data_IF_510094534195
#
_entry.id   IF_510094534195
#
_cell.length_a   1.000
_cell.length_b   1.000
_cell.length_c   1.000
_cell.angle_alpha   90.00
_cell.angle_beta   90.00
_cell.angle_gamma   90.00
#
_symmetry.space_group_name_H-M   'P 1'
#
loop_
_entity.id
_entity.type
_entity.pdbx_description
1 polymer ?
#
# COMPACT_ATOMS: atom_id res chain seq x y z
N UNK A 1 -13.44 18.79 -14.28
CA UNK A 1 -13.20 18.61 -12.74
C UNK A 1 -12.75 16.88 -13.76
N UNK A 2 -11.58 16.44 -13.01
CA UNK A 2 -10.61 15.12 -13.09
C UNK A 2 -11.10 14.23 -12.40
N UNK A 3 -10.90 12.84 -12.29
CA UNK A 3 -11.35 11.64 -11.59
C UNK A 3 -10.98 12.06 -10.08
N UNK A 4 -9.49 12.32 -10.21
CA UNK A 4 -8.72 12.95 -8.86
C UNK A 4 -9.37 13.62 -8.36
N UNK A 5 -10.21 15.28 -8.78
CA UNK A 5 -10.55 15.93 -7.92
C UNK A 5 -12.20 15.45 -7.60
N UNK A 6 -13.16 14.45 -8.08
CA UNK A 6 -14.36 13.83 -8.22
C UNK A 6 -13.63 13.24 -6.52
N UNK A 7 -12.75 12.45 -6.50
CA UNK A 7 -12.22 11.31 -5.59
C UNK A 7 -12.33 12.40 -4.29
N UNK A 8 -11.40 14.06 -4.25
CA UNK A 8 -11.19 14.70 -3.31
C UNK A 8 -12.55 15.24 -2.79
N UNK A 9 -13.32 15.40 -3.64
CA UNK A 9 -14.86 15.68 -3.25
C UNK A 9 -15.78 14.60 -2.58
N UNK A 10 -15.65 13.63 -3.15
CA UNK A 10 -15.89 12.27 -2.35
C UNK A 10 -15.94 12.14 -0.70
N UNK A 11 -14.35 12.35 -0.78
CA UNK A 11 -13.60 11.86 0.63
C UNK A 11 -14.16 13.17 1.48
N UNK A 12 -13.90 14.57 1.16
CA UNK A 12 -14.47 15.66 1.73
C UNK A 12 -15.99 15.40 1.87
N UNK A 13 -16.80 15.33 1.68
CA UNK A 13 -18.30 15.05 1.79
C UNK A 13 -18.47 13.88 2.93
N UNK A 14 -17.74 12.70 2.28
CA UNK A 14 -17.83 11.33 3.66
C UNK A 14 -17.17 12.06 4.84
N UNK A 15 -16.38 12.67 5.13
CA UNK A 15 -15.59 13.60 6.21
C UNK A 15 -16.63 14.13 6.86
N UNK A 16 -17.52 14.85 6.49
CA UNK A 16 -18.60 15.69 7.15
C UNK A 16 -18.39 17.63 6.54
N UNK A 17 -17.31 17.40 5.76
CA UNK A 17 -17.29 18.90 5.26
C UNK A 17 -18.45 19.75 4.40
N UNK A 18 -18.54 20.48 4.25
CA UNK A 18 -19.87 21.31 4.10
C UNK A 18 -20.13 21.47 2.75
N UNK A 19 -21.06 21.06 1.99
CA UNK A 19 -21.68 21.10 0.93
C UNK A 19 -21.49 22.12 0.34
N UNK A 20 -21.12 23.69 0.35
CA UNK A 20 -21.09 24.76 -0.52
C UNK A 20 -19.44 24.62 -0.87
N UNK A 21 -18.41 24.21 0.44
CA UNK A 21 -17.39 24.29 0.16
C UNK A 21 -16.74 22.99 -0.43
N UNK A 22 -17.66 22.02 -0.44
CA UNK A 22 -17.15 21.02 -1.25
C UNK A 22 -17.53 21.56 -2.84
N UNK A 23 -18.91 21.73 -3.72
CA UNK A 23 -19.25 22.28 -4.85
C UNK A 23 -18.38 23.25 -4.67
N UNK A 24 -17.40 24.05 -4.24
CA UNK A 24 -16.63 25.27 -4.49
C UNK A 24 -15.50 24.73 -5.10
N UNK A 25 -15.20 23.23 -4.95
CA UNK A 25 -13.87 22.54 -5.80
C UNK A 25 -14.34 22.84 -7.46
N UNK A 26 -15.71 22.69 -7.67
CA UNK A 26 -15.87 22.79 -9.85
C UNK A 26 -15.53 24.32 -10.33
N UNK A 27 -14.85 25.32 -9.25
CA UNK A 27 -14.52 26.31 -9.96
C UNK A 27 -13.06 26.67 -10.10
N UNK A 28 -12.72 25.47 -9.56
CA UNK A 28 -11.38 25.13 -9.68
C UNK A 28 -10.71 24.41 -11.48
N UNK A 29 -9.32 24.79 -11.93
CA UNK A 29 -9.25 23.65 -12.82
C UNK A 29 -8.32 22.73 -12.44
N UNK A 30 -8.84 21.38 -12.51
CA UNK A 30 -7.83 20.41 -12.02
C UNK A 30 -7.68 19.66 -12.93
N UNK A 31 -7.02 20.48 -14.14
CA UNK A 31 -6.45 19.75 -15.42
C UNK A 31 -5.62 19.19 -15.41
N UNK A 32 -4.28 19.36 -14.45
CA UNK A 32 -3.21 19.39 -14.45
C UNK A 32 -2.95 18.15 -13.44
N UNK A 33 -4.56 17.62 -13.00
CA UNK A 33 -4.39 16.15 -12.17
C UNK A 33 -4.83 15.04 -12.89
N UNK A 34 -4.98 15.06 -14.21
CA UNK A 34 -5.34 14.33 -15.03
C UNK A 34 -5.09 12.74 -15.07
N UNK A 35 -3.80 12.93 -14.46
CA UNK A 35 -2.30 11.35 -14.82
C UNK A 35 -2.73 11.16 -13.19
N UNK A 36 -3.12 11.91 -12.32
CA UNK A 36 -2.75 11.67 -10.97
C UNK A 36 -3.86 10.53 -10.52
N UNK A 37 -4.24 9.96 -9.08
CA UNK A 37 -4.93 9.03 -8.29
C UNK A 37 -4.94 9.77 -7.58
N UNK A 38 -6.31 9.68 -6.80
CA UNK A 38 -6.69 10.39 -5.32
C UNK A 38 -7.16 9.15 -4.57
N UNK A 39 -6.64 8.47 -3.81
CA UNK A 39 -7.10 6.86 -3.27
C UNK A 39 -7.05 7.31 -1.74
N UNK A 40 -8.39 6.46 -1.03
CA UNK A 40 -8.72 6.87 0.41
C UNK A 40 -9.66 5.69 0.72
N UNK A 41 -9.27 6.12 2.38
CA UNK A 41 -10.34 4.80 3.06
C UNK A 41 -10.78 6.16 4.04
N UNK A 42 -12.39 5.38 3.72
CA UNK A 42 -13.39 5.73 4.58
C UNK A 42 -13.80 4.53 5.89
N UNK A 43 -13.77 4.94 7.26
CA UNK A 43 -14.48 4.27 8.62
C UNK A 43 -15.57 3.56 8.12
N UNK A 44 -15.90 2.60 8.06
CA UNK A 44 -17.15 1.92 8.05
C UNK A 44 -17.21 0.24 6.83
N UNK A 45 -18.50 0.02 6.55
CA UNK A 45 -19.05 -1.31 5.79
C UNK A 45 -19.04 -0.67 4.37
N UNK A 46 -18.81 -1.20 3.53
CA UNK A 46 -19.15 -0.41 2.03
C UNK A 46 -19.38 -1.67 1.12
N UNK A 47 -20.55 -1.69 0.42
CA UNK A 47 -20.82 -2.71 -0.56
C UNK A 47 -21.26 -2.18 -1.93
N UNK A 48 -21.46 -2.68 -3.15
CA UNK A 48 -21.56 -2.30 -4.37
C UNK A 48 -21.08 -1.67 -4.85
N UNK A 49 -20.64 -0.75 -5.24
CA UNK A 49 -20.10 0.24 -5.86
C UNK A 49 -19.07 1.09 -5.07
N UNK A 50 -19.88 1.94 -4.05
CA UNK A 50 -18.78 2.36 -2.68
C UNK A 50 -17.72 0.79 -2.67
N UNK A 51 -17.55 0.12 -2.69
CA UNK A 51 -16.53 -0.73 -1.99
C UNK A 51 -15.72 -0.64 -2.99
N UNK A 52 -15.90 -0.48 -4.02
CA UNK A 52 -14.95 -0.56 -5.07
C UNK A 52 -14.37 1.18 -5.06
N UNK A 53 -14.45 1.74 -4.15
CA UNK A 53 -13.97 3.27 -4.14
C UNK A 53 -13.16 3.10 -2.83
N UNK A 54 -12.73 2.54 -1.95
CA UNK A 54 -12.73 2.65 -0.78
C UNK A 54 -11.33 1.63 -0.38
N UNK A 55 -10.29 1.88 -0.02
CA UNK A 55 -9.28 0.66 0.92
C UNK A 55 -8.20 0.21 -0.40
N UNK A 56 -8.02 -1.07 -0.37
CA UNK A 56 -7.28 -1.14 -0.97
C UNK A 56 -7.91 -1.65 -2.79
N UNK A 57 -8.94 -2.09 -2.60
CA UNK A 57 -10.35 -1.65 -3.73
C UNK A 57 -9.81 -0.50 -4.34
N UNK A 58 -10.21 0.40 -3.70
CA UNK A 58 -10.41 2.08 -4.45
C UNK A 58 -8.77 2.72 -4.98
N UNK A 59 -7.62 1.56 -4.33
CA UNK A 59 -6.31 1.37 -4.93
C UNK A 59 -6.49 0.58 -6.74
N UNK A 60 -6.97 -0.12 -6.33
CA UNK A 60 -6.48 -1.25 -7.69
C UNK A 60 -7.68 -0.89 -8.47
N UNK A 61 -9.15 0.29 -8.59
CA UNK A 61 -9.88 1.13 -9.70
C UNK A 61 -9.09 1.77 -10.10
N UNK A 62 -8.31 2.94 -9.07
CA UNK A 62 -7.38 4.13 -9.40
C UNK A 62 -6.07 3.51 -10.12
N UNK A 63 -5.18 2.58 -9.69
CA UNK A 63 -4.48 2.50 -10.97
C UNK A 63 -5.17 1.41 -12.36
N UNK A 64 -5.97 1.05 -12.33
CA UNK A 64 -6.75 0.89 -13.58
C UNK A 64 -7.19 1.59 -14.51
N UNK A 65 -7.83 2.87 -13.30
CA UNK A 65 -8.00 3.75 -14.29
C UNK A 65 -6.97 4.96 -15.00
N UNK A 66 -6.38 5.03 -14.26
CA UNK A 66 -4.86 5.50 -14.72
C UNK A 66 -4.38 4.65 -15.85
N UNK A 67 -4.59 3.34 -16.46
CA UNK A 67 -4.14 2.75 -17.52
C UNK A 67 -2.84 2.00 -16.99
N UNK A 68 -2.53 1.83 -15.34
CA UNK A 68 -1.16 1.29 -14.93
C UNK A 68 -1.29 -0.09 -14.57
N UNK A 69 -2.88 -0.57 -14.65
CA UNK A 69 -2.75 -2.15 -14.48
C UNK A 69 -2.36 -3.24 -15.36
N UNK A 70 -1.78 -4.35 -15.00
CA UNK A 70 -1.32 -5.07 -15.67
C UNK A 70 -1.73 -6.85 -15.14
N UNK A 71 -1.18 -7.52 -16.13
CA UNK A 71 -1.44 -9.14 -15.92
C UNK A 71 0.21 -9.29 -15.40
N UNK A 72 0.97 -8.57 -16.11
CA UNK A 72 2.29 -8.83 -15.80
C UNK A 72 3.01 -9.02 -14.35
N UNK A 73 4.12 -9.80 -13.89
CA UNK A 73 4.55 -9.63 -12.68
C UNK A 73 5.00 -8.24 -12.45
N UNK A 74 4.48 -7.84 -11.36
CA UNK A 74 5.26 -6.39 -10.53
C UNK A 74 6.07 -6.59 -9.46
N UNK A 75 7.09 -5.62 -8.76
CA UNK A 75 7.76 -5.42 -8.02
C UNK A 75 7.10 -4.33 -7.20
N UNK A 76 6.89 -4.68 -5.83
CA UNK A 76 5.84 -3.71 -5.29
C UNK A 76 7.20 -3.53 -3.47
N UNK A 77 7.65 -2.30 -3.41
CA UNK A 77 8.43 -2.00 -2.28
C UNK A 77 7.44 -1.15 -1.17
N UNK A 78 6.96 -1.71 0.12
CA UNK A 78 6.32 -0.58 0.51
C UNK A 78 7.12 -0.36 1.68
N UNK A 79 7.14 1.24 2.20
CA UNK A 79 7.71 1.86 3.16
C UNK A 79 6.41 2.42 4.21
N UNK A 80 6.59 1.57 5.62
CA UNK A 80 5.57 2.46 6.82
C UNK A 80 6.53 2.57 7.79
N UNK A 81 5.48 3.31 9.04
CA UNK A 81 5.59 4.12 9.77
C UNK A 81 5.40 2.63 11.16
N UNK A 82 4.05 1.96 10.75
CA UNK A 82 3.17 1.06 11.76
C UNK A 82 2.81 -0.18 10.91
N UNK A 83 3.20 -0.93 11.40
CA UNK A 83 2.42 -2.53 11.22
C UNK A 83 1.53 -3.09 11.62
N UNK A 84 -0.02 -3.38 11.14
CA UNK A 84 -0.83 -4.15 11.92
C UNK A 84 -0.73 -5.40 11.83
N UNK A 85 -1.82 -6.20 11.80
CA UNK A 85 -2.01 -7.28 12.08
C UNK A 85 -1.79 -8.32 11.08
N UNK A 86 -0.63 -7.96 10.13
CA UNK A 86 -0.62 -8.30 8.89
C UNK A 86 -0.20 -9.32 8.29
N UNK A 87 -1.01 -10.22 7.26
CA UNK A 87 -0.80 -11.61 7.08
C UNK A 87 -0.68 -11.40 5.35
N UNK A 88 -0.73 -12.88 5.02
CA UNK A 88 -0.30 -12.93 3.57
C UNK A 88 -1.63 -12.88 2.87
N UNK A 89 -3.21 -13.16 3.22
CA UNK A 89 -4.25 -12.52 2.77
C UNK A 89 -4.10 -11.28 2.46
N UNK A 90 -4.00 -10.06 3.60
CA UNK A 90 -3.57 -8.55 3.53
C UNK A 90 -2.52 -8.08 2.22
N UNK A 91 -1.41 -8.78 2.39
CA UNK A 91 -0.48 -8.90 1.35
C UNK A 91 -0.58 -9.22 -0.24
N UNK A 92 -1.57 -10.33 -0.69
CA UNK A 92 -1.95 -10.44 -1.33
C UNK A 92 -2.81 -9.74 -2.18
N UNK A 93 -3.51 -8.90 -1.74
CA UNK A 93 -4.55 -8.16 -1.82
C UNK A 93 -4.05 -6.73 -1.91
N UNK A 94 -3.04 -6.14 -1.05
CA UNK A 94 -2.12 -4.95 -1.96
C UNK A 94 -1.59 -5.25 -2.95
N UNK A 95 -1.06 -6.28 -3.18
CA UNK A 95 -0.23 -6.66 -4.42
C UNK A 95 -0.90 -7.01 -5.69
N UNK A 96 -2.63 -7.22 -5.40
CA UNK A 96 -3.42 -7.70 -6.29
C UNK A 96 -4.05 -6.14 -6.93
N UNK A 97 -4.18 -5.40 -5.65
CA UNK A 97 -4.70 -3.77 -6.08
C UNK A 97 -3.85 -3.24 -6.82
N UNK A 98 -2.35 -3.62 -6.65
CA UNK A 98 -0.86 -2.49 -7.39
C UNK A 98 -1.36 -3.07 -8.87
N UNK A 99 -1.79 -4.74 -9.01
CA UNK A 99 -1.89 -4.72 -10.34
C UNK A 99 -3.02 -4.54 -11.16
N UNK A 100 -4.17 -3.66 -10.12
CA UNK A 100 -5.20 -2.84 -10.65
C UNK A 100 -6.34 -4.18 -10.61
N UNK A 101 -5.86 -5.00 -9.44
CA UNK A 101 -7.56 -5.45 -8.89
C UNK A 101 -8.47 -4.58 -8.03
N UNK A 102 -9.67 -4.91 -8.56
CA UNK A 102 -10.55 -4.05 -7.24
C UNK A 102 -11.17 -5.00 -6.15
N UNK A 103 -10.29 -5.86 -6.02
CA UNK A 103 -10.00 -7.00 -4.42
C UNK A 103 -10.97 -8.03 -4.77
N UNK A 104 -11.74 -8.37 -6.10
CA UNK A 104 -13.00 -9.42 -5.84
C UNK A 104 -12.08 -11.07 -6.34
N UNK A 105 -10.62 -10.31 -6.88
CA UNK A 105 -9.39 -11.66 -6.97
C UNK A 105 -9.31 -12.32 -5.70
N UNK A 106 -8.34 -11.41 -4.42
CA UNK A 106 -8.29 -11.81 -3.13
C UNK A 106 -9.81 -12.61 -2.61
N UNK A 107 -10.94 -11.61 -2.44
CA UNK A 107 -12.10 -11.99 -1.93
C UNK A 107 -12.53 -13.95 -2.69
N UNK A 108 -13.08 -13.56 -3.83
CA UNK A 108 -13.48 -15.06 -4.37
C UNK A 108 -12.30 -16.10 -4.03
N UNK A 109 -11.32 -15.98 -4.53
CA UNK A 109 -10.07 -16.72 -3.93
C UNK A 109 -9.85 -17.78 -2.63
N UNK A 110 -10.29 -16.59 -1.33
CA UNK A 110 -10.08 -17.04 -0.05
C UNK A 110 -11.33 -17.29 0.44
N UNK A 111 -12.87 -16.86 -0.25
CA UNK A 111 -14.25 -17.64 -0.03
C UNK A 111 -13.87 -19.03 -0.56
N UNK A 112 -13.16 -19.70 -1.92
CA UNK A 112 -12.87 -20.78 -2.76
C UNK A 112 -12.26 -21.38 -1.61
N UNK A 113 -11.05 -21.07 -1.19
CA UNK A 113 -9.88 -21.35 -0.39
C UNK A 113 -10.70 -22.20 1.43
N UNK A 114 -11.86 -21.49 1.66
CA UNK A 114 -12.49 -21.65 3.05
C UNK A 114 -13.39 -23.30 2.97
N UNK A 115 -13.58 -23.37 1.24
CA UNK A 115 -14.71 -24.47 1.11
C UNK A 115 -13.70 -25.63 0.96
N UNK A 116 -12.35 -25.78 0.69
CA UNK A 116 -11.34 -26.59 0.60
C UNK A 116 -10.25 -26.86 1.18
N UNK A 117 -10.28 -25.98 2.42
CA UNK A 117 -9.13 -26.18 3.80
C UNK A 117 -7.72 -26.35 4.02
N UNK A 118 -7.09 -26.10 2.38
CA UNK A 118 -5.97 -25.78 2.73
C UNK A 118 -5.43 -24.35 2.83
N UNK A 119 -4.30 -24.04 4.08
CA UNK A 119 -3.58 -23.14 4.25
C UNK A 119 -2.63 -22.61 3.42
N UNK A 120 -2.84 -21.73 2.87
CA UNK A 120 -1.56 -21.00 1.69
C UNK A 120 0.12 -20.90 2.31
N UNK A 121 0.82 -21.54 2.10
CA UNK A 121 2.70 -21.21 1.92
C UNK A 121 3.14 -20.06 1.47
N UNK A 122 3.43 -19.27 1.04
CA UNK A 122 3.73 -17.88 0.85
C UNK A 122 3.43 -18.52 -1.09
N UNK A 123 3.20 -17.92 -1.69
CA UNK A 123 3.66 -17.93 -3.76
C UNK A 123 5.40 -17.25 -3.47
N UNK A 124 5.44 -18.82 -4.00
CA UNK A 124 7.02 -18.42 -4.14
C UNK A 124 7.26 -16.79 -4.82
N UNK A 125 6.63 -16.72 -5.55
CA UNK A 125 6.47 -15.15 -6.20
C UNK A 125 6.42 -13.98 -5.34
N UNK A 126 5.53 -13.52 -3.87
CA UNK A 126 5.80 -12.57 -3.30
C UNK A 126 6.89 -13.01 -2.71
N UNK A 127 7.74 -13.61 -2.88
CA UNK A 127 9.03 -13.59 -1.75
C UNK A 127 9.54 -12.98 -2.71
N UNK A 128 10.07 -12.79 -3.85
CA UNK A 128 10.43 -12.29 -4.76
C UNK A 128 10.05 -10.74 -5.10
N UNK A 129 8.88 -10.47 -4.65
CA UNK A 129 7.87 -9.27 -5.58
C UNK A 129 8.08 -8.23 -4.49
N UNK A 130 7.64 -8.88 -2.90
CA UNK A 130 7.04 -8.00 -2.48
C UNK A 130 7.86 -7.66 -1.30
N UNK A 131 8.18 -5.92 -1.02
CA UNK A 131 9.20 -5.69 0.09
C UNK A 131 8.51 -4.92 1.31
N UNK A 132 8.78 -4.98 2.30
CA UNK A 132 8.60 -4.46 3.35
C UNK A 132 9.29 -3.49 4.08
N UNK A 133 9.40 -2.28 4.10
CA UNK A 133 10.19 -1.85 4.99
C UNK A 133 9.63 -1.36 5.90
N UNK A 134 10.54 -1.56 7.66
CA UNK A 134 10.21 -1.53 8.73
C UNK A 134 11.50 -1.18 9.52
N UNK A 135 12.19 -0.44 10.44
CA UNK A 135 12.93 -0.29 10.85
C UNK A 135 13.29 -1.85 11.78
N UNK A 136 14.65 -1.96 12.30
CA UNK A 136 15.10 -2.56 13.43
C UNK A 136 15.16 -1.86 14.69
N UNK A 137 15.19 -3.00 15.64
CA UNK A 137 15.21 -1.78 16.76
C UNK A 137 16.66 -1.56 16.78
N UNK A 138 17.60 -1.92 16.38
CA UNK A 138 19.12 -1.16 15.87
C UNK A 138 18.89 -0.27 15.33
N UNK A 139 18.84 -0.17 13.83
CA UNK A 139 18.32 1.04 13.06
C UNK A 139 17.55 2.23 14.12
N UNK A 140 16.60 1.95 14.74
CA UNK A 140 16.15 2.86 15.83
C UNK A 140 17.43 3.46 17.05
N UNK A 141 17.70 2.54 17.42
CA UNK A 141 18.64 2.63 18.66
C UNK A 141 19.86 3.44 18.23
N UNK A 142 21.01 3.53 17.14
CA UNK A 142 21.59 3.73 16.15
C UNK A 142 20.92 5.07 15.08
N UNK A 143 19.77 5.62 15.77
CA UNK A 143 19.09 6.99 15.04
C UNK A 143 20.09 8.23 15.97
N UNK A 144 19.69 9.21 14.80
CA UNK A 144 20.23 10.56 15.79
C UNK A 144 19.42 10.76 17.20
N UNK A 145 18.09 10.45 16.87
CA UNK A 145 17.21 10.57 18.54
C UNK A 145 16.92 9.84 19.26
N UNK A 146 17.47 8.51 19.14
CA UNK A 146 17.53 7.35 19.27
C UNK A 146 15.92 6.48 19.57
N UNK A 147 16.32 5.48 20.44
CA UNK A 147 14.86 5.12 21.14
C UNK A 147 13.71 5.76 21.82
N UNK A 148 14.13 7.00 22.01
CA UNK A 148 12.98 7.70 22.67
C UNK A 148 12.49 8.96 21.57
N UNK A 149 13.02 8.37 20.39
CA UNK A 149 12.25 9.51 18.93
C UNK A 149 11.31 8.42 18.30
N UNK A 150 11.32 7.34 18.38
CA UNK A 150 10.74 6.30 17.73
C UNK A 150 9.35 6.54 18.03
N UNK A 151 8.06 7.05 18.76
CA UNK A 151 7.18 7.15 19.95
C UNK A 151 6.27 7.01 18.45
N UNK A 152 6.49 7.62 17.14
CA UNK A 152 5.17 7.62 15.83
C UNK A 152 5.79 5.84 14.92
N UNK A 153 6.66 5.45 15.27
CA UNK A 153 7.12 4.16 14.87
C UNK A 153 6.60 3.04 15.77
N UNK A 154 5.47 2.21 14.90
CA UNK A 154 4.66 1.26 15.21
C UNK A 154 4.45 0.10 15.42
N UNK A 155 4.87 -1.44 15.94
CA UNK A 155 4.66 -2.65 15.49
C UNK A 155 4.40 -3.33 16.85
N UNK A 156 3.57 -4.30 17.56
CA UNK A 156 3.25 -4.81 18.37
C UNK A 156 3.86 -6.33 18.27
N UNK A 157 4.26 -6.47 19.48
CA UNK A 157 5.30 -7.58 19.58
C UNK A 157 4.32 -8.93 19.45
N UNK A 158 3.35 -9.05 19.96
CA UNK A 158 1.80 -9.80 19.52
C UNK A 158 1.41 -10.29 17.87
N UNK A 159 1.78 -9.28 17.32
CA UNK A 159 1.63 -9.26 15.92
C UNK A 159 2.95 -9.88 15.36
N UNK A 160 3.91 -9.47 15.33
CA UNK A 160 5.29 -9.54 14.80
C UNK A 160 5.47 -11.18 15.39
N UNK A 161 4.73 -11.74 16.63
CA UNK A 161 5.22 -12.99 16.95
C UNK A 161 4.63 -13.91 16.74
N UNK A 162 3.15 -13.64 16.01
CA UNK A 162 2.06 -14.34 15.31
C UNK A 162 2.72 -15.53 14.15
N UNK A 163 1.99 -16.59 13.94
CA UNK A 163 3.04 -17.96 12.85
C UNK A 163 2.63 -17.49 11.35
N UNK A 164 1.33 -16.16 11.30
CA UNK A 164 0.85 -15.85 10.00
C UNK A 164 1.51 -14.71 9.29
N UNK A 165 2.40 -13.64 10.54
CA UNK A 165 2.99 -12.35 10.14
C UNK A 165 3.95 -12.95 9.28
N UNK A 166 4.21 -12.25 7.90
CA UNK A 166 5.07 -12.54 6.89
C UNK A 166 6.59 -12.10 7.03
N UNK A 167 7.47 -12.52 8.23
CA UNK A 167 8.52 -11.48 8.33
C UNK A 167 9.55 -11.79 7.23
N UNK A 168 9.28 -12.71 6.31
CA UNK A 168 10.87 -13.37 5.01
C UNK A 168 10.52 -11.96 4.58
N UNK A 169 9.39 -10.93 4.19
CA UNK A 169 9.16 -9.78 3.34
C UNK A 169 9.73 -9.01 4.16
N UNK A 170 10.16 -8.92 5.41
CA UNK A 170 10.63 -7.56 5.90
C UNK A 170 11.75 -6.93 5.91
N UNK A 171 12.10 -6.24 5.46
CA UNK A 171 13.49 -4.84 5.31
C UNK A 171 13.71 -4.00 6.22
N UNK A 172 14.97 -3.97 6.61
CA UNK A 172 15.52 -2.66 7.52
C UNK A 172 15.04 -1.51 7.11
N UNK A 173 14.07 -0.59 7.39
CA UNK A 173 14.25 0.73 6.63
C UNK A 173 14.84 1.23 7.37
N UNK A 174 16.68 1.73 6.44
CA UNK A 174 17.28 2.83 6.75
C UNK A 174 16.99 3.71 5.88
N UNK A 175 16.80 4.89 6.09
CA UNK A 175 17.12 6.07 5.34
C UNK A 175 18.15 6.76 4.92
N UNK A 176 18.29 7.31 3.63
CA UNK A 176 19.24 8.12 2.96
C UNK A 176 19.74 8.98 3.46
N UNK A 177 19.34 10.08 4.01
CA UNK A 177 19.93 10.71 5.34
C UNK A 177 20.06 9.96 6.76
N UNK A 178 21.16 9.89 7.13
CA UNK A 178 21.80 9.15 7.86
C UNK A 178 21.30 9.45 9.16
N UNK A 179 21.05 8.39 9.86
CA UNK A 179 20.40 8.30 11.39
C UNK A 179 18.65 9.16 11.24
N UNK A 180 18.55 9.66 10.51
CA UNK A 180 16.93 9.90 10.46
C UNK A 180 16.35 8.56 10.51
N UNK A 181 15.02 9.01 10.96
CA UNK A 181 13.83 7.70 11.15
C UNK A 181 12.56 8.27 10.15
N UNK A 182 12.11 7.01 9.61
CA UNK A 182 10.89 7.65 8.26
C UNK A 182 9.68 7.45 8.88
N UNK A 183 8.75 8.33 8.98
CA UNK A 183 7.02 8.17 9.26
C UNK A 183 6.53 8.40 8.23
N UNK A 184 6.95 8.20 6.52
CA UNK A 184 6.35 8.35 5.32
C UNK A 184 6.15 6.76 5.36
N UNK A 185 4.50 6.61 4.45
CA UNK A 185 3.62 5.87 3.89
C UNK A 185 4.21 5.54 2.30
N UNK A 186 4.40 4.34 1.72
CA UNK A 186 4.96 4.93 0.55
C UNK A 186 4.68 3.66 -0.13
N UNK A 187 4.23 3.59 -1.50
CA UNK A 187 4.60 2.29 -2.28
C UNK A 187 4.65 2.86 -3.28
N UNK A 188 6.08 1.79 -4.03
CA UNK A 188 6.86 2.07 -4.89
C UNK A 188 6.41 0.37 -5.70
N UNK A 189 5.64 0.85 -7.57
CA UNK A 189 5.76 -0.54 -8.00
C UNK A 189 6.39 -0.19 -9.24
N UNK A 190 7.56 -1.09 -9.87
CA UNK A 190 8.57 -1.22 -10.61
C UNK A 190 7.96 -2.46 -11.92
N UNK A 191 7.73 -2.39 -13.26
CA UNK A 191 7.52 -3.22 -13.76
C UNK A 191 8.92 -4.08 -13.77
N UNK A 192 8.94 -5.28 -14.13
CA UNK A 192 10.57 -5.87 -14.25
C UNK A 192 10.44 -5.89 -15.73
N UNK A 193 11.40 -5.59 -16.19
CA UNK A 193 12.19 -5.59 -17.46
C UNK A 193 12.21 -6.54 -18.34
N UNK A 194 11.37 -8.31 -18.14
CA UNK A 194 11.14 -8.82 -18.95
C UNK A 194 9.45 -9.29 -19.47
N UNK A 195 9.01 -8.31 -18.65
CA UNK A 195 7.64 -8.05 -18.92
C UNK A 195 6.84 -6.89 -20.13
N UNK A 196 7.83 -6.21 -20.23
CA UNK A 196 7.70 -5.17 -21.31
C UNK A 196 7.72 -5.53 -22.77
N UNK A 197 7.87 -6.57 -23.40
CA UNK A 197 7.68 -7.44 -24.45
C UNK A 197 6.28 -7.69 -25.26
N UNK A 198 5.31 -7.43 -23.90
CA UNK A 198 4.00 -7.22 -24.47
C UNK A 198 3.33 -6.04 -24.32
N UNK A 199 3.66 -4.90 -25.34
CA UNK A 199 3.53 -3.55 -25.25
C UNK A 199 1.90 -3.27 -24.49
N UNK A 200 1.90 -2.03 -24.08
CA UNK A 200 1.06 -1.01 -24.20
C UNK A 200 0.53 0.15 -23.24
N UNK A 201 1.48 0.16 -21.94
CA UNK A 201 1.57 1.13 -21.18
C UNK A 201 3.03 1.86 -20.86
N UNK A 202 3.25 3.02 -21.40
CA UNK A 202 4.66 4.22 -21.42
C UNK A 202 4.97 4.27 -19.78
N UNK A 203 4.34 3.35 -18.77
CA UNK A 203 4.92 3.94 -17.60
C UNK A 203 5.51 2.74 -17.08
N UNK A 204 7.10 2.73 -16.71
CA UNK A 204 7.36 2.08 -15.92
C UNK A 204 7.29 1.34 -14.83
N UNK A 205 6.28 2.16 -14.05
CA UNK A 205 5.51 1.76 -12.60
C UNK A 205 5.57 2.99 -12.32
N UNK A 206 4.79 2.72 -11.19
CA UNK A 206 3.93 4.19 -10.14
C UNK A 206 4.13 4.06 -8.63
N UNK A 207 3.73 5.21 -8.40
CA UNK A 207 3.73 5.81 -6.53
C UNK A 207 3.13 6.20 -6.00
N UNK A 208 2.39 4.98 -4.94
CA UNK A 208 1.70 5.90 -3.88
C UNK A 208 2.41 6.43 -2.57
N UNK A 209 1.99 7.87 -2.53
CA UNK A 209 2.61 8.51 -1.16
C UNK A 209 1.20 9.16 -0.76
N UNK A 210 1.18 8.54 0.97
CA UNK A 210 -0.42 9.21 1.63
C UNK A 210 -0.10 8.78 3.01
N UNK A 211 -0.91 8.63 4.12
CA UNK A 211 -0.98 8.08 5.27
C UNK A 211 -1.42 6.12 5.62
N UNK A 212 -1.35 6.19 4.49
CA UNK A 212 -1.54 4.73 5.04
C UNK A 212 -0.85 3.87 5.54
N UNK A 213 -0.94 3.65 6.95
CA UNK A 213 0.14 2.34 7.16
C UNK A 213 -0.12 0.72 6.44
N UNK A 214 0.80 -0.01 6.49
CA UNK A 214 0.41 -1.55 6.37
C UNK A 214 -0.45 -2.31 7.24
N UNK A 215 -1.89 -2.12 7.09
CA UNK A 215 -2.81 -2.34 8.02
C UNK A 215 -4.21 -2.78 7.18
N UNK A 216 -5.07 -4.20 8.19
CA UNK A 216 -6.23 -4.00 7.30
C UNK A 216 -7.43 -2.61 7.99
N UNK A 217 -6.92 -2.05 9.32
CA UNK A 217 -7.31 -0.88 9.33
C UNK A 217 -7.72 0.62 8.51
N UNK A 218 -6.38 0.33 7.83
CA UNK A 218 -6.00 1.53 6.82
C UNK A 218 -6.42 1.08 5.23
N UNK A 219 -6.04 0.07 5.03
CA UNK A 219 -6.64 -0.34 3.72
C UNK A 219 -7.54 -1.30 3.54
N UNK A 220 -8.49 -1.79 4.61
CA UNK A 220 -9.32 -2.88 4.50
C UNK A 220 -9.75 -4.11 4.29
N UNK A 221 -10.85 -4.32 4.31
CA UNK A 221 -11.04 -6.05 4.11
C UNK A 221 -12.49 -6.71 3.72
N UNK A 222 -12.17 -6.84 2.16
CA UNK A 222 -13.50 -7.23 1.48
C UNK A 222 -13.78 -8.88 2.61
N UNK A 223 -15.09 -8.59 3.24
CA UNK A 223 -15.60 -9.77 3.86
C UNK A 223 -16.79 -10.50 3.14
N UNK A 224 -17.65 -11.12 4.11
CA UNK A 224 -18.80 -11.79 3.81
C UNK A 224 -19.71 -10.96 4.43
N UNK A 225 -20.54 -9.74 3.83
CA UNK A 225 -21.84 -9.60 4.74
C UNK A 225 -22.72 -10.45 5.44
N UNK A 226 -23.20 -10.71 6.55
CA UNK A 226 -23.54 -11.41 7.09
C UNK A 226 -25.74 -11.87 6.84
N UNK A 227 -25.64 -10.45 6.76
CA UNK A 227 -27.57 -10.01 6.64
C UNK A 227 -27.92 -10.57 4.91
N UNK A 228 -26.85 -9.94 4.01
CA UNK A 228 -26.81 -9.76 2.34
C UNK A 228 -26.26 -10.83 1.74
N UNK A 229 -25.16 -11.74 2.64
CA UNK A 229 -24.39 -12.58 1.69
C UNK A 229 -23.39 -12.05 0.54
N UNK A 230 -23.58 -10.57 0.59
CA UNK A 230 -22.83 -9.78 -0.55
C UNK A 230 -21.51 -10.00 -0.04
N UNK A 231 -20.47 -9.29 -0.82
CA UNK A 231 -19.52 -8.80 -0.57
C UNK A 231 -19.62 -7.02 -0.23
N UNK A 232 -18.66 -6.82 1.41
CA UNK A 232 -18.47 -5.65 1.93
C UNK A 232 -17.07 -5.12 2.14
N UNK A 233 -16.56 -4.21 1.61
CA UNK A 233 -15.52 -3.64 2.23
C UNK A 233 -15.83 -3.42 3.94
N UNK A 234 -14.44 -3.56 4.75
CA UNK A 234 -14.35 -2.80 6.37
C UNK A 234 -13.12 -2.35 6.18
N UNK A 235 -13.65 -0.87 6.10
CA UNK A 235 -12.20 0.16 6.52
C UNK A 235 -12.13 0.65 8.00
N UNK A 236 -11.35 0.90 8.38
CA UNK A 236 -11.44 1.34 10.12
C UNK A 236 -11.11 2.77 10.35
N UNK A 237 -10.39 3.38 9.33
CA UNK A 237 -9.62 4.54 9.56
C UNK A 237 -9.43 5.47 8.44
N UNK A 238 -9.75 6.87 8.90
CA UNK A 238 -9.47 7.72 7.30
C UNK A 238 -8.30 7.77 6.68
N UNK A 239 -8.32 7.19 5.82
CA UNK A 239 -6.64 7.51 5.18
C UNK A 239 -7.16 8.05 3.82
N UNK A 240 -5.59 8.82 3.33
CA UNK A 240 -5.90 9.91 1.93
C UNK A 240 -4.21 9.22 1.27
N UNK A 241 -4.14 9.81 -0.01
CA UNK A 241 -2.80 9.77 -0.83
C UNK A 241 -3.12 9.67 -1.94
N UNK A 242 -1.99 10.14 -2.52
CA UNK A 242 -1.78 10.47 -4.20
C UNK A 242 -1.13 9.23 -5.00
N UNK A 243 -1.80 8.45 -5.90
CA UNK A 243 -0.79 7.73 -7.28
C UNK A 243 0.05 8.51 -8.36
N UNK A 244 0.86 8.52 -8.24
CA UNK A 244 1.98 8.90 -9.36
C UNK A 244 2.10 7.91 -10.25
N UNK A 245 1.74 8.15 -11.63
CA UNK A 245 2.58 7.49 -13.09
C UNK A 245 3.77 7.92 -12.48
N UNK A 246 5.01 6.68 -12.92
CA UNK A 246 5.90 6.71 -13.31
C UNK A 246 6.28 6.46 -14.99
N UNK A 247 7.12 7.81 -15.94
CA UNK A 247 7.09 7.47 -17.13
C UNK A 247 8.11 7.16 -17.60
N UNK A 248 8.65 6.55 -18.36
CA UNK A 248 10.16 6.50 -18.91
C UNK A 248 10.71 4.96 -19.02
N UNK A 249 12.07 4.50 -19.74
CA UNK A 249 12.46 2.90 -20.04
C UNK A 249 12.88 2.17 -19.03
N UNK A 250 11.96 1.28 -18.31
CA UNK A 250 12.51 0.59 -17.07
C UNK A 250 14.19 0.51 -17.86
N UNK A 251 15.48 0.77 -17.24
CA UNK A 251 16.24 0.50 -17.48
C UNK A 251 16.38 -0.67 -17.09
N UNK A 252 17.98 -1.46 -17.08
CA UNK A 252 17.65 -3.03 -16.45
C UNK A 252 17.29 -3.68 -15.28
N UNK A 253 15.71 -3.74 -15.52
CA UNK A 253 15.04 -4.45 -14.86
C UNK A 253 15.98 -4.36 -12.87
N UNK A 254 15.83 -2.98 -12.31
CA UNK A 254 16.04 -3.46 -10.52
C UNK A 254 16.28 -1.78 -10.18
N UNK A 255 16.46 -0.81 -10.99
CA UNK A 255 16.95 0.68 -11.36
C UNK A 255 15.77 1.24 -10.38
N UNK A 256 15.21 1.78 -9.08
CA UNK A 256 14.57 2.51 -8.53
C UNK A 256 14.96 4.53 -8.79
N UNK A 257 15.56 4.26 -10.15
CA UNK A 257 16.05 5.67 -10.60
C UNK A 257 14.72 5.98 -11.79
N UNK A 258 13.93 5.17 -11.98
CA UNK A 258 12.73 5.47 -12.62
C UNK A 258 11.71 6.62 -11.61
N UNK A 259 12.20 6.49 -10.29
CA UNK A 259 11.13 7.30 -9.60
C UNK A 259 12.38 8.41 -9.54
N UNK A 260 13.42 8.88 -9.97
CA UNK A 260 14.27 9.98 -9.94
C UNK A 260 13.32 11.03 -10.47
N UNK A 261 13.33 12.21 -10.21
CA UNK A 261 12.77 13.89 -10.41
C UNK A 261 11.12 13.56 -10.20
N UNK A 262 10.22 12.03 -10.07
CA UNK A 262 9.08 11.90 -10.34
C UNK A 262 8.71 11.98 -8.68
N UNK A 263 9.41 10.88 -7.45
CA UNK A 263 8.76 11.14 -5.91
C UNK A 263 10.26 10.86 -5.47
N UNK A 264 10.48 11.10 -4.18
CA UNK A 264 11.55 10.56 -3.60
C UNK A 264 11.91 9.25 -2.99
N UNK A 265 13.03 8.64 -3.09
CA UNK A 265 13.08 7.20 -2.45
C UNK A 265 13.98 7.44 -1.36
N UNK A 266 13.16 7.51 -0.58
CA UNK A 266 14.11 8.17 0.82
C UNK A 266 14.62 7.40 1.56
N UNK A 267 14.46 5.65 1.75
CA UNK A 267 15.00 4.76 2.32
C UNK A 267 16.45 4.06 1.15
N UNK A 268 17.20 3.17 1.66
CA UNK A 268 17.95 2.14 0.90
C UNK A 268 17.30 1.35 0.48
N UNK A 269 17.48 0.96 -0.89
CA UNK A 269 16.86 -0.04 -1.63
C UNK A 269 17.68 -1.04 -2.66
N UNK A 270 17.23 -2.04 -2.86
CA UNK A 270 16.99 -3.25 -1.77
C UNK A 270 17.46 -2.85 -0.16
N UNK A 271 16.37 -3.03 0.27
CA UNK A 271 16.60 -3.01 2.15
C UNK A 271 17.27 -4.44 2.50
N UNK A 272 18.14 -4.18 3.44
CA UNK A 272 18.51 -5.59 4.33
C UNK A 272 17.36 -6.70 4.60
N UNK A 273 17.48 -8.00 4.33
CA UNK A 273 16.29 -8.47 4.90
C UNK A 273 16.73 -8.93 6.29
N UNK A 274 15.28 -8.68 6.95
CA UNK A 274 15.66 -9.42 8.29
C UNK A 274 16.04 -10.61 8.51
N UNK A 275 17.09 -10.96 9.34
CA UNK A 275 17.87 -12.20 10.11
C UNK A 275 17.05 -12.07 11.35
N UNK A 276 17.17 -14.05 11.89
CA UNK A 276 16.07 -14.59 12.80
C UNK A 276 16.46 -13.76 13.96
N UNK A 277 17.37 -13.36 13.74
CA UNK A 277 17.98 -12.65 15.44
C UNK A 277 17.37 -11.08 14.97
N UNK A 278 17.30 -10.68 14.48
CA UNK A 278 17.00 -9.47 13.73
C UNK A 278 15.25 -9.18 14.71
N UNK A 279 15.25 -8.08 15.62
CA UNK A 279 14.01 -7.49 16.06
C UNK A 279 13.28 -6.25 15.36
N UNK A 280 12.40 -6.56 15.17
CA UNK A 280 11.85 -4.62 14.79
C UNK A 280 11.48 -3.71 15.71
N UNK A 281 11.78 -2.48 15.76
CA UNK A 281 11.42 -1.37 16.57
C UNK A 281 9.77 -2.15 17.09
N UNK A 282 9.69 -2.31 18.31
CA UNK A 282 8.50 -2.74 19.43
C UNK A 282 8.13 -1.02 19.85
N UNK A 283 6.64 -0.41 19.46
CA UNK A 283 6.37 0.68 20.23
C UNK A 283 6.00 0.44 21.68
N UNK A 284 6.67 0.43 22.84
CA UNK A 284 6.57 0.50 24.01
C UNK A 284 7.31 -0.93 24.84
N UNK A 285 7.97 -0.82 25.07
CA UNK A 285 9.36 -2.03 25.04
C UNK A 285 8.05 -3.12 25.28
N UNK A 286 9.01 -4.17 24.87
CA UNK A 286 8.33 -5.50 25.57
C UNK A 286 8.71 -5.84 26.96
N UNK A 287 7.39 -6.03 27.50
CA UNK A 287 7.15 -7.11 28.92
C UNK A 287 6.80 -7.91 27.92
#
# INVERSE_FOLDING_TARGET
MTVFGKNVARFLKASGVDEAMVESLTNYDFSATADLGFVYSIPGGHTGEALRRVGYCGLGATVRGLGLATDTPIEVDVACASLGSINYDLVNAIYNACQGDDGMQEYNTRVGRKLKGKEMRPTGRLRDQFRIYFPTDRTVAESKGGRQSAGTICVQAKWWRAPSFPKELVRDCVNNRDGLLMHSKIILVRRPAAAELIGQSSAAGWAYIGSANLSESAWGRVVKDRGTGSAKMSCRNWECGVVVPVHGNPGNGCDFTIFSGVVPVPMMVPGRPYKDSDKPWFFLGGQ
#
